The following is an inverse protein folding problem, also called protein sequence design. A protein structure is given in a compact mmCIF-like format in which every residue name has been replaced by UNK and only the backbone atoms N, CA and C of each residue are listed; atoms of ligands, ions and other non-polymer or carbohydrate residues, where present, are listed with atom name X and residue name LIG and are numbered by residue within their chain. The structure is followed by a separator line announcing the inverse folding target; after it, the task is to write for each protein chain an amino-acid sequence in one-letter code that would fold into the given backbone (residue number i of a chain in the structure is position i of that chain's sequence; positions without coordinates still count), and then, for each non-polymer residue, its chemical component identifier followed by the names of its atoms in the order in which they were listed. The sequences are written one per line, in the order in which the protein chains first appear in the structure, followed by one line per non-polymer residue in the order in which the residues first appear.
data_IF_713816808079
#
_entry.id   IF_713816808079
#
_cell.length_a   1.000
_cell.length_b   1.000
_cell.length_c   1.000
_cell.angle_alpha   90.00
_cell.angle_beta   90.00
_cell.angle_gamma   90.00
#
_symmetry.space_group_name_H-M   'P 1'
#
loop_
_entity.id
_entity.type
_entity.pdbx_description
1 polymer ?
#
# COMPACT_ATOMS: atom_id res chain seq x y z
N UNK A 1 6.37 -16.36 62.41
CA UNK A 1 6.40 -15.80 63.96
C UNK A 1 7.10 -14.80 64.31
N UNK A 2 6.06 -13.46 63.33
CA UNK A 2 7.02 -12.09 64.36
C UNK A 2 5.86 -11.15 64.03
N UNK A 3 5.57 -10.79 64.88
CA UNK A 3 4.35 -9.18 65.29
C UNK A 3 4.93 -8.44 65.35
N UNK A 4 4.58 -7.04 64.62
CA UNK A 4 5.19 -5.92 64.58
C UNK A 4 3.85 -5.19 64.89
N UNK A 5 3.98 -4.52 66.12
CA UNK A 5 2.99 -3.54 67.19
C UNK A 5 2.57 -2.23 66.41
N UNK A 6 1.65 -1.50 66.35
CA UNK A 6 1.69 -0.55 65.55
C UNK A 6 1.11 0.39 66.99
N UNK A 7 1.74 1.73 66.97
CA UNK A 7 1.83 2.76 68.19
C UNK A 7 0.47 3.70 67.88
N UNK A 8 -0.52 3.80 68.91
CA UNK A 8 -1.50 4.81 68.95
C UNK A 8 -0.78 6.27 69.16
N UNK A 9 -1.25 7.41 68.48
CA UNK A 9 -1.09 8.68 68.83
C UNK A 9 -2.49 9.68 68.80
N UNK A 10 -2.48 9.66 69.91
CA UNK A 10 -3.90 10.73 70.67
C UNK A 10 -3.74 12.17 69.92
N UNK A 11 -5.19 12.45 70.19
CA UNK A 11 -5.86 13.56 69.63
C UNK A 11 -5.49 14.65 70.65
N UNK A 12 -4.97 15.82 70.59
CA UNK A 12 -4.93 16.99 71.61
C UNK A 12 -5.72 18.60 70.78
N UNK A 13 -6.87 18.44 71.01
CA UNK A 13 -7.43 19.67 70.31
C UNK A 13 -7.52 20.69 71.05
N UNK A 14 -6.82 22.19 70.35
CA UNK A 14 -6.41 23.41 70.57
C UNK A 14 -7.61 23.97 70.03
N UNK A 15 -7.98 25.22 71.01
CA UNK A 15 -9.51 25.84 70.13
C UNK A 15 -8.43 26.93 70.20
N UNK A 16 -8.21 27.61 69.14
CA UNK A 16 -7.49 29.31 68.92
C UNK A 16 -8.88 30.01 68.51
N UNK A 17 -9.40 30.69 69.02
CA UNK A 17 -10.05 32.26 68.22
C UNK A 17 -9.06 33.13 67.87
N UNK A 18 -9.44 33.09 66.57
CA UNK A 18 -8.61 34.42 65.27
C UNK A 18 -9.55 34.97 64.91
N UNK A 19 -9.45 36.30 65.36
CA UNK A 19 -10.45 37.69 64.91
C UNK A 19 -10.57 37.92 63.68
N UNK A 20 -11.59 38.20 63.30
CA UNK A 20 -12.07 38.70 61.69
C UNK A 20 -11.30 39.97 61.45
N UNK A 21 -10.22 39.79 60.75
CA UNK A 21 -9.23 41.46 60.36
C UNK A 21 -9.85 40.92 58.62
N UNK A 22 -10.76 42.14 57.92
CA UNK A 22 -11.11 42.32 56.69
C UNK A 22 -9.95 42.45 56.16
N UNK A 23 -9.55 42.18 55.00
CA UNK A 23 -8.75 41.97 54.01
C UNK A 23 -9.39 42.87 52.89
N UNK A 24 -8.56 43.26 52.25
CA UNK A 24 -9.09 44.35 50.75
C UNK A 24 -9.56 43.65 50.05
N UNK A 25 -10.72 43.83 49.43
CA UNK A 25 -11.44 43.02 48.47
C UNK A 25 -10.38 42.57 47.14
N UNK A 26 -10.34 40.87 46.88
CA UNK A 26 -9.67 40.37 45.89
C UNK A 26 -10.10 40.83 44.85
N UNK A 27 -10.06 41.23 43.73
CA UNK A 27 -10.11 41.61 42.27
C UNK A 27 -10.17 39.74 41.78
N UNK A 28 -11.45 39.31 41.42
CA UNK A 28 -12.06 38.41 40.78
C UNK A 28 -11.16 38.37 39.76
N UNK A 29 -9.60 36.98 39.96
CA UNK A 29 -9.31 36.56 38.86
C UNK A 29 -10.04 35.90 37.31
N UNK A 30 -10.06 36.86 36.31
CA UNK A 30 -10.60 35.93 35.40
C UNK A 30 -10.53 34.88 34.62
N UNK A 31 -11.62 34.10 35.32
CA UNK A 31 -11.59 32.30 34.58
C UNK A 31 -10.68 32.53 33.32
N UNK A 32 -9.57 31.00 33.69
CA UNK A 32 -9.26 31.12 32.14
C UNK A 32 -10.00 30.67 31.08
N UNK A 33 -10.47 31.34 30.03
CA UNK A 33 -10.76 30.65 28.84
C UNK A 33 -10.72 28.67 28.63
N UNK A 34 -11.67 28.01 28.22
CA UNK A 34 -11.58 26.76 28.50
C UNK A 34 -10.82 26.52 27.28
N UNK A 35 -9.70 25.67 27.35
CA UNK A 35 -9.19 25.70 26.05
C UNK A 35 -10.07 25.11 24.98
N UNK A 36 -9.55 25.73 23.54
CA UNK A 36 -10.01 25.31 22.53
C UNK A 36 -9.82 23.78 22.34
N UNK A 37 -11.31 22.82 22.08
CA UNK A 37 -11.57 21.36 21.97
C UNK A 37 -10.36 21.15 20.83
N UNK A 38 -9.40 19.89 21.67
CA UNK A 38 -8.91 19.51 20.24
C UNK A 38 -9.52 18.65 19.40
N UNK A 39 -9.30 19.68 17.75
CA UNK A 39 -9.63 18.98 16.83
C UNK A 39 -9.66 17.46 16.88
N UNK A 40 -10.53 16.57 16.37
CA UNK A 40 -10.28 15.21 16.52
C UNK A 40 -9.54 15.06 15.01
N UNK A 41 -8.31 14.69 14.69
CA UNK A 41 -7.94 14.21 13.85
C UNK A 41 -9.50 13.05 12.64
N UNK A 42 -9.44 13.36 11.52
CA UNK A 42 -10.67 12.69 10.93
C UNK A 42 -10.03 12.11 9.71
N UNK A 43 -10.33 10.90 9.23
CA UNK A 43 -9.78 10.45 8.23
C UNK A 43 -10.81 11.15 7.02
N UNK A 44 -9.95 11.58 6.38
CA UNK A 44 -9.74 12.41 4.58
C UNK A 44 -10.20 10.82 3.72
N UNK A 45 -9.67 9.85 3.90
CA UNK A 45 -9.90 8.55 2.52
C UNK A 45 -8.83 7.43 3.21
N UNK A 46 -9.23 6.30 2.43
CA UNK A 46 -8.08 5.54 2.26
C UNK A 46 -8.05 4.88 1.41
N UNK A 47 -7.20 4.00 0.96
CA UNK A 47 -6.40 3.06 -0.09
C UNK A 47 -5.96 1.58 0.65
N UNK A 48 -6.24 0.68 -0.07
CA UNK A 48 -5.55 -0.62 0.20
C UNK A 48 -4.53 -0.99 -0.66
N UNK A 49 -3.72 -1.46 -0.36
CA UNK A 49 -2.44 -1.52 -1.66
C UNK A 49 -2.10 -3.53 -1.27
N UNK A 50 -2.07 -4.38 -2.24
CA UNK A 50 -1.50 -5.35 -2.33
C UNK A 50 -0.96 -5.95 -4.01
N UNK A 51 0.04 -6.75 -3.76
CA UNK A 51 -0.17 -7.50 -5.37
C UNK A 51 0.57 -8.90 -5.23
N UNK A 52 0.97 -9.57 -6.13
CA UNK A 52 1.18 -11.07 -6.62
C UNK A 52 0.04 -12.20 -6.14
N UNK A 53 -0.34 -12.42 -6.80
CA UNK A 53 -1.56 -13.57 -6.63
C UNK A 53 -1.36 -14.56 -8.08
N UNK A 54 -1.07 -14.06 -9.03
CA UNK A 54 -0.63 -15.20 -10.16
C UNK A 54 -1.45 -16.49 -10.79
N UNK A 55 -2.31 -15.95 -10.64
CA UNK A 55 -3.60 -16.75 -11.56
C UNK A 55 -3.25 -17.06 -12.77
N UNK A 56 -2.77 -18.62 -12.82
CA UNK A 56 -2.32 -19.51 -14.09
C UNK A 56 -3.07 -20.03 -15.17
N UNK A 57 -4.45 -20.00 -15.19
CA UNK A 57 -5.24 -20.34 -15.96
C UNK A 57 -7.00 -19.55 -15.96
N UNK A 58 -7.06 -19.92 -17.15
CA UNK A 58 -8.64 -19.39 -17.23
C UNK A 58 -9.64 -19.38 -16.70
N UNK A 59 -9.59 -21.31 -16.42
CA UNK A 59 -10.65 -22.04 -15.31
C UNK A 59 -10.16 -21.40 -13.61
N UNK A 60 -10.91 -21.11 -13.10
CA UNK A 60 -11.12 -20.40 -11.74
C UNK A 60 -11.19 -21.58 -10.72
N UNK A 61 -11.03 -22.40 -11.52
CA UNK A 61 -10.93 -23.72 -10.46
C UNK A 61 -9.67 -23.57 -9.23
N UNK A 62 -10.07 -23.14 -8.19
CA UNK A 62 -9.02 -23.24 -7.44
C UNK A 62 -7.97 -23.56 -6.66
N UNK A 63 -8.57 -25.48 -6.85
CA UNK A 63 -7.85 -26.64 -6.73
C UNK A 63 -6.87 -26.85 -7.73
N UNK A 64 -7.24 -26.49 -9.29
CA UNK A 64 -5.87 -26.09 -9.86
C UNK A 64 -5.07 -25.58 -9.74
N UNK A 65 -4.90 -24.37 -8.83
CA UNK A 65 -3.99 -23.38 -8.93
C UNK A 65 -3.37 -23.35 -7.64
N UNK A 66 -2.55 -24.78 -6.67
CA UNK A 66 -2.05 -23.74 -5.68
C UNK A 66 -0.83 -24.07 -5.69
N UNK A 67 0.33 -24.54 -6.41
CA UNK A 67 1.25 -24.20 -6.65
C UNK A 67 1.52 -22.66 -7.38
N UNK A 68 0.99 -21.51 -7.62
CA UNK A 68 1.58 -20.75 -8.72
C UNK A 68 0.36 -19.09 -7.50
N UNK A 69 -1.09 -19.45 -7.03
CA UNK A 69 -1.87 -18.61 -6.50
C UNK A 69 -2.58 -19.34 -5.67
N UNK A 70 -2.85 -18.63 -4.48
CA UNK A 70 -3.28 -18.77 -3.00
C UNK A 70 -4.76 -18.02 -3.05
N UNK A 71 -5.65 -18.11 -4.44
CA UNK A 71 -7.03 -17.82 -4.69
C UNK A 71 -8.02 -17.34 -2.82
N UNK A 72 -8.04 -18.56 -2.17
CA UNK A 72 -8.46 -18.58 -0.78
C UNK A 72 -8.05 -17.30 0.27
N UNK A 73 -6.60 -17.12 0.12
CA UNK A 73 -5.85 -15.93 0.12
C UNK A 73 -6.58 -14.60 -0.29
N UNK A 74 -6.53 -14.29 -1.29
CA UNK A 74 -6.79 -13.34 -1.63
C UNK A 74 -8.38 -12.97 -1.82
N UNK A 75 -9.53 -13.96 -1.94
CA UNK A 75 -11.01 -13.97 -1.61
C UNK A 75 -11.06 -13.45 0.00
N UNK A 76 -10.41 -14.13 1.12
CA UNK A 76 -10.62 -13.05 2.40
C UNK A 76 -9.98 -12.28 2.14
N UNK A 77 -8.73 -11.75 2.24
CA UNK A 77 -8.99 -10.14 1.86
C UNK A 77 -9.79 -9.51 1.46
N UNK A 78 -10.31 -9.78 0.13
CA UNK A 78 -11.24 -8.80 0.08
C UNK A 78 -12.39 -9.07 0.17
N UNK A 79 -12.93 -9.62 1.20
CA UNK A 79 -14.28 -9.80 2.24
C UNK A 79 -13.64 -9.11 3.22
N UNK A 80 -12.35 -9.41 3.69
CA UNK A 80 -12.27 -8.48 5.02
C UNK A 80 -12.19 -6.62 4.72
N UNK A 81 -11.73 -6.61 3.46
CA UNK A 81 -11.85 -4.82 3.16
C UNK A 81 -13.04 -4.45 2.73
N UNK A 82 -14.21 -5.38 2.36
CA UNK A 82 -15.15 -5.29 2.09
C UNK A 82 -16.13 -5.02 3.47
N UNK A 83 -15.58 -5.71 4.27
CA UNK A 83 -15.98 -5.44 5.64
C UNK A 83 -15.69 -3.99 6.43
N UNK A 84 -14.79 -3.69 5.91
CA UNK A 84 -14.25 -2.25 6.97
C UNK A 84 -15.29 -1.41 6.63
N UNK A 85 -15.23 -0.18 7.76
CA UNK A 85 -16.56 0.91 8.04
C UNK A 85 -15.66 2.32 8.45
N UNK A 86 -15.28 3.00 7.29
CA UNK A 86 -15.90 2.81 6.03
C UNK A 86 -14.51 1.97 5.14
N UNK A 87 -15.46 1.84 4.61
CA UNK A 87 -14.81 0.58 2.87
C UNK A 87 -13.51 1.86 2.12
N UNK A 88 -12.13 1.20 2.08
CA UNK A 88 -11.48 2.12 1.62
C UNK A 88 -11.99 2.96 -0.21
N UNK A 89 -11.54 3.65 -0.35
CA UNK A 89 -11.78 4.32 -1.25
C UNK A 89 -11.25 3.93 -2.84
N UNK A 90 -9.84 3.34 -2.73
CA UNK A 90 -9.31 2.41 -3.50
C UNK A 90 -8.70 1.38 -3.10
N UNK A 91 -8.74 0.07 -4.23
CA UNK A 91 -7.53 -0.72 -4.03
C UNK A 91 -6.67 -0.70 -5.14
N UNK A 92 -5.04 -0.64 -4.72
CA UNK A 92 -4.40 -0.58 -5.64
C UNK A 92 -4.15 -2.22 -5.84
N UNK A 93 -4.30 -2.59 -7.06
CA UNK A 93 -3.61 -4.10 -7.24
C UNK A 93 -2.35 -3.97 -8.11
N UNK A 94 -0.83 -4.15 -7.35
CA UNK A 94 0.26 -3.95 -8.35
C UNK A 94 1.17 -4.98 -8.62
N UNK A 95 0.28 -5.50 -9.77
CA UNK A 95 1.09 -6.66 -10.56
C UNK A 95 1.05 -7.87 -10.20
N UNK A 96 1.27 -8.62 -11.00
CA UNK A 96 1.21 -10.17 -10.75
C UNK A 96 0.30 -11.01 -10.54
N UNK A 97 -1.20 -10.42 -11.47
CA UNK A 97 -2.15 -10.75 -11.02
C UNK A 97 -2.28 -12.67 -11.83
N UNK A 98 -1.76 -12.37 -12.69
CA UNK A 98 -1.49 -14.02 -13.08
C UNK A 98 -0.06 -14.23 -13.60
N UNK A 99 -0.05 -15.79 -13.91
CA UNK A 99 1.08 -16.38 -14.35
C UNK A 99 1.76 -15.59 -15.42
N UNK A 100 0.94 -15.96 -16.77
CA UNK A 100 1.52 -14.73 -17.53
C UNK A 100 2.76 -15.32 -18.23
N UNK A 101 4.06 -15.07 -18.76
CA UNK A 101 5.34 -15.33 -19.06
C UNK A 101 4.91 -15.96 -20.37
N UNK A 102 4.11 -15.48 -21.18
CA UNK A 102 4.05 -16.35 -22.41
C UNK A 102 4.07 -15.33 -23.40
N UNK A 103 4.76 -15.90 -24.74
CA UNK A 103 5.31 -14.98 -25.90
C UNK A 103 4.00 -14.80 -26.65
N UNK A 104 2.44 -15.81 -26.53
CA UNK A 104 1.44 -15.42 -26.92
C UNK A 104 0.59 -14.54 -26.00
N UNK A 105 0.17 -13.52 -26.57
CA UNK A 105 -0.58 -12.17 -25.94
C UNK A 105 -2.06 -12.73 -25.45
N UNK A 106 -2.40 -13.58 -26.34
CA UNK A 106 -3.68 -14.29 -26.09
C UNK A 106 -3.69 -15.02 -25.47
N UNK A 107 -3.05 -15.78 -24.58
CA UNK A 107 -3.03 -16.23 -23.10
C UNK A 107 -3.22 -15.35 -22.56
N UNK A 108 -1.96 -14.29 -21.86
CA UNK A 108 -2.12 -12.64 -21.64
C UNK A 108 -3.62 -12.57 -21.23
N UNK A 109 -3.94 -12.72 -22.26
CA UNK A 109 -5.68 -12.02 -22.25
C UNK A 109 -6.58 -12.33 -21.52
N UNK A 110 -6.68 -13.89 -21.66
CA UNK A 110 -7.77 -15.00 -21.26
C UNK A 110 -7.34 -14.81 -19.54
N UNK A 111 -6.23 -15.03 -19.20
CA UNK A 111 -5.91 -15.13 -18.19
C UNK A 111 -6.35 -13.65 -17.21
N UNK A 112 -6.24 -12.59 -17.80
CA UNK A 112 -6.22 -11.74 -17.30
C UNK A 112 -8.01 -11.25 -16.96
N UNK A 113 -8.30 -11.67 -18.01
CA UNK A 113 -9.68 -11.83 -18.49
C UNK A 113 -10.35 -12.29 -17.26
N UNK A 114 -10.27 -14.01 -16.44
CA UNK A 114 -9.98 -14.69 -15.98
C UNK A 114 -10.13 -14.01 -14.80
N UNK A 115 -8.86 -13.20 -14.21
CA UNK A 115 -8.46 -12.73 -12.77
C UNK A 115 -10.04 -11.59 -12.78
N UNK A 116 -10.05 -10.35 -13.91
CA UNK A 116 -11.02 -9.61 -14.06
C UNK A 116 -12.49 -10.45 -13.32
N UNK A 117 -12.94 -11.45 -13.84
CA UNK A 117 -13.96 -12.04 -13.45
C UNK A 117 -14.11 -12.77 -12.32
N UNK A 118 -12.47 -12.83 -11.53
CA UNK A 118 -12.20 -13.73 -10.05
C UNK A 118 -12.63 -12.26 -9.18
N UNK A 119 -12.38 -11.20 -9.60
CA UNK A 119 -12.55 -9.62 -9.07
C UNK A 119 -14.05 -9.37 -8.55
N UNK A 120 -14.51 -9.40 -10.22
CA UNK A 120 -16.37 -9.13 -10.08
C UNK A 120 -17.13 -10.14 -9.26
N UNK A 121 -16.42 -10.78 -9.21
CA UNK A 121 -17.30 -12.27 -8.14
C UNK A 121 -17.07 -11.48 -6.82
N UNK A 122 -16.07 -11.33 -6.10
CA UNK A 122 -15.97 -11.07 -5.25
C UNK A 122 -16.60 -9.87 -4.19
N UNK A 123 -17.14 -9.80 -3.24
CA UNK A 123 -18.19 -8.75 -2.17
C UNK A 123 -17.26 -7.23 -2.48
N UNK A 124 -16.60 -7.75 -2.75
CA UNK A 124 -15.39 -6.33 -2.62
C UNK A 124 -15.95 -5.37 -4.02
N UNK A 125 -15.79 -5.80 -5.41
CA UNK A 125 -16.59 -5.17 -6.24
C UNK A 125 -17.71 -4.49 -5.75
N UNK A 126 -18.79 -4.66 -5.28
CA UNK A 126 -19.76 -4.26 -4.90
C UNK A 126 -19.59 -2.89 -3.63
N UNK A 127 -18.85 -2.66 -3.32
CA UNK A 127 -18.76 -1.59 -1.95
C UNK A 127 -18.78 -0.22 -2.61
N UNK A 128 -18.16 -0.01 -4.10
CA UNK A 128 -17.88 1.26 -4.42
C UNK A 128 -16.25 1.82 -4.23
N UNK A 129 -15.56 0.75 -3.69
CA UNK A 129 -14.27 0.69 -4.18
C UNK A 129 -13.76 0.69 -5.86
N UNK A 130 -12.97 1.60 -5.73
CA UNK A 130 -12.38 1.28 -7.09
C UNK A 130 -10.70 0.76 -7.26
N UNK A 131 -10.85 0.13 -7.61
CA UNK A 131 -9.60 -1.10 -8.59
C UNK A 131 -8.67 -0.18 -9.25
N UNK A 132 -7.71 0.02 -8.67
CA UNK A 132 -6.40 0.74 -9.99
C UNK A 132 -5.69 -0.47 -10.32
N UNK A 133 -5.22 -0.84 -11.20
CA UNK A 133 -4.91 -1.64 -11.58
C UNK A 133 -3.31 -1.68 -12.55
N UNK A 134 -2.09 -2.04 -11.83
CA UNK A 134 -0.85 -1.95 -12.82
C UNK A 134 -0.70 -2.89 -13.01
N UNK A 135 0.42 -3.63 -14.48
CA UNK A 135 1.03 -4.50 -14.92
C UNK A 135 2.37 -4.82 -13.83
N UNK A 136 2.40 -6.20 -13.33
CA UNK A 136 4.02 -7.07 -13.13
C UNK A 136 4.72 -7.75 -14.51
N UNK A 137 6.14 -7.70 -14.05
CA UNK A 137 6.86 -8.04 -15.43
C UNK A 137 5.99 -9.74 -15.78
N UNK A 138 4.79 -10.58 -14.54
CA UNK A 138 4.16 -11.94 -15.60
C UNK A 138 2.79 -11.27 -16.53
N UNK A 139 2.59 -10.08 -16.51
CA UNK A 139 1.53 -9.32 -17.82
C UNK A 139 2.14 -9.21 -18.77
N UNK A 140 3.43 -8.88 -18.56
CA UNK A 140 4.05 -7.77 -19.71
C UNK A 140 5.56 -8.31 -20.59
N UNK A 141 6.26 -9.33 -19.58
CA UNK A 141 7.18 -10.41 -20.08
C UNK A 141 6.67 -11.37 -20.53
N UNK A 142 7.60 -11.69 -21.79
CA UNK A 142 7.33 -13.04 -22.62
C UNK A 142 7.56 -14.63 -21.93
N UNK A 143 8.61 -14.30 -21.39
CA UNK A 143 9.11 -15.63 -20.06
C UNK A 143 9.29 -14.97 -19.05
N UNK A 144 9.97 -15.83 -17.93
CA UNK A 144 11.12 -15.49 -16.94
C UNK A 144 12.30 -14.76 -17.20
N UNK A 145 13.19 -13.82 -17.25
CA UNK A 145 14.17 -13.59 -17.58
C UNK A 145 13.91 -12.93 -19.01
N UNK A 146 12.81 -12.85 -19.86
CA UNK A 146 12.82 -12.83 -21.20
C UNK A 146 12.43 -11.22 -21.02
N UNK A 147 12.53 -10.24 -22.45
CA UNK A 147 11.67 -8.74 -22.90
C UNK A 147 10.71 -9.16 -22.83
N UNK A 148 9.97 -7.50 -22.63
CA UNK A 148 9.00 -7.28 -22.19
C UNK A 148 8.49 -7.27 -23.96
N UNK A 149 7.30 -7.30 -24.22
CA UNK A 149 6.84 -7.05 -25.83
C UNK A 149 5.20 -6.27 -25.91
N UNK A 150 5.05 -5.78 -26.91
CA UNK A 150 4.31 -4.62 -27.66
C UNK A 150 2.65 -5.59 -27.17
N UNK A 151 2.82 -6.96 -27.58
CA UNK A 151 1.46 -7.58 -27.71
C UNK A 151 1.10 -8.08 -26.34
N UNK A 152 2.13 -8.19 -25.73
CA UNK A 152 1.50 -7.97 -23.93
C UNK A 152 0.66 -6.74 -23.61
N UNK A 153 1.83 -5.84 -23.57
CA UNK A 153 0.90 -4.61 -23.45
C UNK A 153 -0.20 -4.40 -23.61
N UNK A 154 -0.58 -4.05 -24.87
CA UNK A 154 -1.57 -4.43 -25.69
C UNK A 154 -2.89 -5.50 -25.36
N UNK A 155 -2.48 -6.77 -24.69
CA UNK A 155 -3.18 -6.91 -23.75
C UNK A 155 -3.66 -6.48 -22.91
N UNK A 156 -2.84 -6.14 -21.85
CA UNK A 156 -2.75 -5.42 -20.31
C UNK A 156 -3.94 -4.41 -20.99
N UNK A 157 -3.78 -3.75 -21.82
CA UNK A 157 -4.56 -2.57 -22.39
C UNK A 157 -5.81 -3.04 -22.14
N UNK A 158 -6.15 -3.80 -23.20
CA UNK A 158 -7.36 -4.14 -23.61
C UNK A 158 -8.97 -4.74 -22.61
N UNK A 159 -7.62 -6.08 -21.38
CA UNK A 159 -8.31 -6.76 -20.55
C UNK A 159 -8.27 -5.69 -19.03
N UNK A 160 -7.73 -4.83 -18.81
CA UNK A 160 -7.36 -3.70 -17.35
C UNK A 160 -7.90 -2.72 -17.76
N UNK A 161 -8.22 -1.77 -18.84
CA UNK A 161 -8.65 -0.43 -19.24
C UNK A 161 -9.69 -0.19 -18.17
N UNK A 162 -10.86 -0.59 -18.03
CA UNK A 162 -11.60 -0.12 -17.18
C UNK A 162 -11.27 -0.15 -15.67
N UNK A 163 -9.95 -0.52 -15.32
CA UNK A 163 -9.02 -0.38 -14.33
C UNK A 163 -8.36 0.53 -13.84
N UNK A 164 -7.71 1.24 -15.14
CA UNK A 164 -6.68 2.00 -15.14
C UNK A 164 -7.66 3.37 -15.02
N UNK A 165 -7.40 4.07 -14.08
CA UNK A 165 -7.84 5.43 -13.80
C UNK A 165 -7.56 6.71 -14.62
N UNK A 166 -6.22 6.18 -15.34
CA UNK A 166 -5.50 7.15 -16.23
C UNK A 166 -4.93 7.21 -17.32
N UNK A 167 -4.76 7.99 -18.22
CA UNK A 167 -4.03 7.37 -19.17
C UNK A 167 -3.28 8.40 -19.88
N UNK A 168 -2.51 9.09 -18.98
CA UNK A 168 -1.45 10.53 -19.29
C UNK A 168 0.02 9.92 -19.62
N UNK A 169 0.08 8.83 -19.48
CA UNK A 169 1.53 8.37 -18.85
C UNK A 169 2.29 8.92 -20.83
N UNK A 170 4.09 8.56 -20.69
CA UNK A 170 5.08 9.02 -21.84
C UNK A 170 4.49 8.38 -23.43
N UNK A 171 4.26 8.68 -23.81
CA UNK A 171 4.46 8.23 -25.39
C UNK A 171 5.43 8.06 -25.46
N UNK A 172 5.67 6.52 -26.67
CA UNK A 172 6.80 5.93 -27.78
C UNK A 172 7.69 7.23 -28.00
N UNK A 173 9.06 7.05 -27.47
CA UNK A 173 10.17 7.44 -27.55
C UNK A 173 10.05 8.67 -26.52
N UNK A 174 9.91 10.02 -27.07
CA UNK A 174 10.34 11.42 -25.97
C UNK A 174 11.71 11.02 -25.49
N UNK A 175 11.68 11.79 -23.82
CA UNK A 175 13.03 11.74 -23.18
C UNK A 175 13.48 10.95 -22.93
N UNK A 176 12.06 9.75 -22.43
CA UNK A 176 12.60 8.51 -21.98
C UNK A 176 12.94 7.11 -22.35
N UNK A 177 12.76 7.37 -24.05
CA UNK A 177 13.28 6.81 -25.19
C UNK A 177 12.01 5.64 -25.41
N UNK A 178 10.96 5.78 -24.62
CA UNK A 178 10.46 4.46 -24.55
C UNK A 178 9.98 3.79 -26.18
N UNK A 179 9.74 2.37 -26.33
CA UNK A 179 9.72 1.39 -27.52
C UNK A 179 8.33 1.91 -27.89
N UNK A 180 7.44 1.91 -26.56
CA UNK A 180 6.19 1.69 -26.84
C UNK A 180 5.46 2.86 -26.28
N UNK A 181 3.86 3.57 -26.31
CA UNK A 181 2.99 3.97 -25.89
C UNK A 181 2.54 3.30 -24.75
N UNK A 182 2.76 4.22 -23.48
CA UNK A 182 2.72 3.97 -22.10
C UNK A 182 1.61 3.99 -21.20
N UNK A 183 0.62 5.28 -22.15
CA UNK A 183 -0.93 5.28 -21.75
C UNK A 183 -1.69 3.86 -21.14
N UNK A 184 -2.58 4.41 -19.75
CA UNK A 184 -2.89 3.45 -18.93
C UNK A 184 -1.94 1.78 -18.80
N UNK A 185 -0.67 1.82 -19.03
CA UNK A 185 0.52 1.00 -17.98
C UNK A 185 1.42 2.17 -16.99
N UNK A 186 1.78 3.31 -17.31
CA UNK A 186 1.85 4.41 -16.87
C UNK A 186 1.19 5.20 -16.90
N UNK A 187 0.52 6.48 -15.63
CA UNK A 187 -0.25 7.47 -15.73
C UNK A 187 -0.57 7.97 -14.27
N UNK A 188 -0.75 9.09 -14.00
CA UNK A 188 -1.09 9.80 -12.89
C UNK A 188 -2.77 10.13 -12.58
N UNK A 189 -3.06 10.69 -11.57
CA UNK A 189 -4.49 10.86 -11.33
C UNK A 189 -4.13 11.95 -10.29
N UNK A 190 -5.67 13.03 -9.97
CA UNK A 190 -5.59 13.24 -8.54
C UNK A 190 -6.89 12.85 -7.69
N UNK A 191 -6.77 12.78 -6.48
CA UNK A 191 -7.87 12.45 -5.82
C UNK A 191 -7.80 13.49 -4.27
N UNK A 192 -9.05 14.01 -4.41
CA UNK A 192 -8.80 15.17 -3.44
C UNK A 192 -7.29 16.16 -3.04
N UNK A 193 -7.05 16.08 -2.32
CA UNK A 193 -5.50 16.83 -1.99
C UNK A 193 -4.07 15.77 -2.52
N UNK A 194 -4.47 14.59 -2.74
CA UNK A 194 -3.43 13.83 -3.20
C UNK A 194 -3.29 13.59 -4.65
N UNK A 195 -2.31 13.53 -5.27
CA UNK A 195 -1.41 12.47 -6.38
C UNK A 195 -1.08 11.73 -5.91
N UNK A 196 -0.89 10.75 -7.58
CA UNK A 196 -1.04 9.12 -7.38
C UNK A 196 -0.50 8.85 -8.96
N UNK A 197 0.51 8.01 -8.72
CA UNK A 197 1.55 8.10 -10.04
C UNK A 197 1.34 6.83 -10.30
N UNK A 198 1.05 5.83 -11.17
CA UNK A 198 1.28 4.27 -11.07
C UNK A 198 2.54 4.55 -12.74
N UNK A 199 2.88 3.49 -12.45
CA UNK A 199 4.38 3.66 -13.24
C UNK A 199 4.70 1.44 -13.76
N UNK A 200 4.06 1.42 -15.23
CA UNK A 200 5.04 0.19 -15.42
C UNK A 200 6.30 0.03 -15.08
N UNK A 201 7.02 -0.79 -14.24
CA UNK A 201 8.18 -1.15 -14.20
C UNK A 201 9.36 -2.19 -15.25
N UNK A 202 8.32 -2.59 -16.18
CA UNK A 202 9.20 -3.63 -17.38
C UNK A 202 8.55 -2.95 -18.89
N UNK A 203 8.56 -1.39 -18.81
CA UNK A 203 8.49 -1.51 -20.38
C UNK A 203 8.89 -1.93 -21.17
N UNK A 204 8.27 -2.11 -22.57
CA UNK A 204 9.27 -2.82 -23.58
C UNK A 204 10.29 -2.14 -24.00
N UNK A 205 11.52 -2.97 -24.06
CA UNK A 205 13.24 -2.47 -24.19
C UNK A 205 13.70 -1.56 -23.03
N UNK A 206 13.03 -1.28 -21.90
CA UNK A 206 13.32 -1.02 -20.58
C UNK A 206 12.96 -1.39 -19.24
N UNK A 207 12.94 -2.71 -19.31
CA UNK A 207 12.51 -3.58 -18.53
C UNK A 207 13.55 -3.32 -17.28
N UNK A 208 12.67 -3.53 -15.96
CA UNK A 208 13.21 -3.02 -14.45
C UNK A 208 13.66 -1.74 -14.55
N UNK A 209 12.95 -1.00 -14.73
CA UNK A 209 13.38 1.00 -15.05
C UNK A 209 11.96 1.45 -15.01
N UNK A 210 11.75 2.80 -14.98
CA UNK A 210 10.62 3.56 -14.70
C UNK A 210 10.88 4.78 -16.03
N UNK A 211 10.06 5.70 -16.22
CA UNK A 211 10.35 6.72 -17.42
C UNK A 211 10.56 8.03 -16.25
N UNK A 212 11.52 8.47 -15.73
CA UNK A 212 12.37 9.28 -14.91
C UNK A 212 11.94 10.91 -15.33
N UNK A 213 12.18 11.35 -16.78
CA UNK A 213 11.81 12.39 -17.30
C UNK A 213 10.41 12.70 -17.34
N UNK A 214 9.28 11.32 -17.84
CA UNK A 214 8.01 11.75 -17.40
C UNK A 214 7.41 12.09 -16.20
N UNK A 215 7.96 11.26 -15.26
CA UNK A 215 7.73 10.75 -13.61
C UNK A 215 8.17 12.53 -13.20
N UNK A 216 9.26 12.74 -12.92
CA UNK A 216 9.79 14.37 -12.49
C UNK A 216 8.95 15.17 -13.05
N UNK A 217 8.48 15.53 -14.41
CA UNK A 217 8.04 16.46 -14.82
C UNK A 217 6.01 16.52 -14.35
N UNK A 218 5.90 15.54 -14.00
CA UNK A 218 4.30 15.24 -14.09
C UNK A 218 3.92 15.53 -12.27
N UNK A 219 5.17 14.78 -11.50
CA UNK A 219 5.46 15.30 -9.81
C UNK A 219 4.99 16.92 -9.50
N UNK A 220 6.09 16.95 -10.34
CA UNK A 220 6.56 18.98 -10.54
C UNK A 220 5.28 19.40 -10.49
N UNK A 221 4.33 19.12 -11.54
CA UNK A 221 3.32 19.67 -12.05
C UNK A 221 2.11 19.60 -10.71
N UNK A 222 2.12 18.61 -10.64
CA UNK A 222 1.30 18.04 -9.22
C UNK A 222 1.66 19.08 -8.36
N UNK A 223 3.02 19.33 -7.17
CA UNK A 223 2.80 19.65 -6.74
C UNK A 223 3.04 21.43 -6.93
N UNK A 224 2.59 22.05 -8.42
CA UNK A 224 2.60 23.29 -8.46
C UNK A 224 1.19 23.52 -8.67
N UNK A 225 -0.04 22.72 -9.29
CA UNK A 225 -1.03 22.58 -8.45
C UNK A 225 -1.43 22.44 -7.01
N UNK A 226 -1.04 22.17 -6.03
CA UNK A 226 -0.84 22.15 -4.81
C UNK A 226 -0.82 20.92 -4.27
N UNK A 227 -0.98 19.82 -4.88
CA UNK A 227 -0.88 18.20 -4.21
C UNK A 227 -0.37 18.49 -2.88
N UNK A 228 -0.62 17.97 -1.74
CA UNK A 228 -0.45 17.92 -0.75
C UNK A 228 0.23 16.93 -0.43
N UNK A 229 -0.28 15.88 -0.57
CA UNK A 229 0.55 14.08 -0.99
C UNK A 229 0.57 13.68 -2.48
N UNK A 230 1.75 12.92 -2.36
CA UNK A 230 2.06 12.40 -3.72
C UNK A 230 2.75 10.80 -3.41
N UNK A 231 1.94 9.65 -3.91
CA UNK A 231 1.85 8.46 -3.80
C UNK A 231 2.80 7.94 -5.02
N UNK A 232 3.31 6.97 -5.25
CA UNK A 232 4.01 6.18 -6.64
C UNK A 232 3.68 4.82 -6.05
N UNK A 233 3.50 3.75 -7.75
CA UNK A 233 3.10 2.84 -7.35
C UNK A 233 3.92 2.08 -8.02
N UNK A 234 4.32 0.95 -8.19
CA UNK A 234 4.62 0.28 -9.39
C UNK A 234 4.86 -1.18 -8.85
N UNK A 235 4.89 -2.14 -10.04
CA UNK A 235 5.46 -3.51 -9.51
C UNK A 235 6.41 -3.85 -8.78
N UNK A 236 7.76 -3.74 -9.49
CA UNK A 236 9.02 -3.55 -9.02
C UNK A 236 9.66 -2.54 -8.32
N UNK A 237 9.93 -3.34 -7.10
CA UNK A 237 10.31 -2.25 -5.89
C UNK A 237 12.03 -0.92 -6.13
N UNK A 238 11.94 -0.06 -6.16
CA UNK A 238 12.62 0.66 -6.23
C UNK A 238 14.20 0.23 -5.20
N UNK A 239 14.08 0.10 -4.49
CA UNK A 239 14.98 -0.71 -3.09
C UNK A 239 14.39 -2.16 -2.93
N UNK A 240 14.95 -3.17 -3.16
CA UNK A 240 14.19 -4.93 -3.41
C UNK A 240 15.01 -5.12 -2.03
N UNK A 241 13.65 -6.05 -1.05
CA UNK A 241 14.43 -6.61 0.17
C UNK A 241 15.21 -7.29 -0.01
N UNK A 242 16.07 -7.65 1.00
CA UNK A 242 17.38 -8.07 1.23
C UNK A 242 17.21 -10.07 0.52
N UNK A 243 18.19 -9.80 -0.47
CA UNK A 243 17.89 -11.15 -1.59
C UNK A 243 16.76 -10.77 -2.78
N UNK A 244 16.01 -10.66 -2.48
CA UNK A 244 15.10 -9.62 -3.55
C UNK A 244 15.88 -8.59 -4.95
N UNK A 245 15.27 -8.73 -5.65
CA UNK A 245 15.44 -7.90 -6.95
C UNK A 245 14.20 -7.10 -7.20
N UNK A 246 14.91 -5.53 -7.97
CA UNK A 246 13.89 -4.04 -8.32
C UNK A 246 14.08 -3.83 -9.43
N UNK A 247 13.78 -2.14 -9.15
CA UNK A 247 14.14 -1.52 -10.56
C UNK A 247 15.86 -0.84 -10.59
N UNK A 248 16.43 -1.38 -11.67
CA UNK A 248 17.98 -1.15 -12.26
C UNK A 248 17.84 0.70 -12.21
N UNK A 249 16.89 1.57 -12.59
CA UNK A 249 17.10 2.99 -12.22
C UNK A 249 16.74 3.65 -10.69
N UNK A 250 16.00 2.14 -10.22
CA UNK A 250 15.75 2.65 -8.33
C UNK A 250 16.13 3.71 -7.58
N UNK A 251 17.90 4.11 -7.59
CA UNK A 251 18.33 5.07 -6.76
C UNK A 251 17.95 6.74 -7.67
N UNK A 252 17.39 6.32 -8.91
CA UNK A 252 17.26 7.97 -9.58
C UNK A 252 16.00 7.98 -9.80
N UNK A 253 15.04 7.08 -8.88
CA UNK A 253 13.75 7.26 -9.04
C UNK A 253 13.81 7.47 -7.63
N UNK A 254 14.26 7.15 -6.34
CA UNK A 254 14.21 7.92 -5.38
C UNK A 254 14.73 8.76 -5.10
N UNK A 255 15.74 9.42 -5.69
CA UNK A 255 15.95 10.95 -6.06
C UNK A 255 15.26 11.69 -6.14
N UNK A 256 14.43 11.42 -7.34
CA UNK A 256 13.12 11.81 -8.04
C UNK A 256 11.68 12.37 -7.07
N UNK A 257 11.74 11.04 -6.16
CA UNK A 257 10.55 11.41 -5.09
C UNK A 257 10.78 11.88 -3.81
N UNK A 258 12.02 12.14 -3.72
CA UNK A 258 12.72 12.83 -2.47
C UNK A 258 12.66 14.25 -3.15
N UNK A 259 13.05 14.71 -4.05
CA UNK A 259 13.23 15.98 -4.72
C UNK A 259 11.67 16.41 -4.67
N UNK A 260 10.39 16.06 -4.87
CA UNK A 260 9.17 16.48 -5.09
C UNK A 260 8.45 15.62 -3.42
N UNK A 261 9.31 15.72 -2.64
CA UNK A 261 8.20 15.56 -1.30
C UNK A 261 7.41 14.30 -1.41
N UNK A 262 7.32 13.15 -2.21
CA UNK A 262 6.48 12.17 -2.25
C UNK A 262 6.58 11.19 -1.08
N UNK A 263 5.44 10.83 -0.28
CA UNK A 263 5.31 9.92 0.94
C UNK A 263 5.70 9.08 1.04
N UNK A 264 5.78 8.18 0.30
CA UNK A 264 6.27 6.21 -0.12
C UNK A 264 5.97 6.11 -1.39
N UNK A 265 6.86 5.35 -1.85
CA UNK A 265 7.07 4.21 -3.31
C UNK A 265 6.47 2.98 -2.61
N UNK A 266 4.98 2.49 -3.17
CA UNK A 266 4.66 1.03 -2.88
C UNK A 266 4.41 0.16 -3.70
N UNK A 267 5.26 -0.80 -3.66
CA UNK A 267 5.53 -1.94 -4.50
C UNK A 267 5.37 -3.17 -4.03
N UNK A 268 5.10 -4.41 -5.26
CA UNK A 268 5.33 -5.65 -4.73
C UNK A 268 6.58 -6.78 -5.09
N UNK A 269 6.22 -7.28 -6.37
CA UNK A 269 7.24 -8.22 -6.89
C UNK A 269 7.69 -9.30 -6.03
N UNK A 270 8.77 -8.75 -4.72
CA UNK A 270 8.97 -9.56 -4.08
C UNK A 270 8.15 -10.39 -3.09
N UNK A 271 7.77 -11.31 -2.67
CA UNK A 271 6.97 -12.43 -2.52
C UNK A 271 6.52 -12.36 -1.03
N UNK A 272 6.51 -11.10 -0.29
CA UNK A 272 6.70 -10.73 1.28
C UNK A 272 6.03 -9.61 1.52
N UNK A 273 5.91 -9.12 3.40
CA UNK A 273 6.11 -7.84 3.18
C UNK A 273 7.49 -7.52 3.75
N UNK A 274 7.73 -6.19 3.21
CA UNK A 274 9.20 -5.40 3.52
C UNK A 274 8.33 -3.83 3.58
N UNK A 275 9.27 -2.83 4.63
CA UNK A 275 9.03 -1.58 4.70
C UNK A 275 10.63 -1.26 4.94
N UNK A 276 10.89 -0.02 4.14
CA UNK A 276 12.13 0.15 4.18
C UNK A 276 12.48 1.73 3.98
N UNK A 277 13.10 2.73 4.44
CA UNK A 277 13.68 4.12 4.39
C UNK A 277 14.95 4.11 3.94
N UNK A 278 15.29 4.54 3.02
CA UNK A 278 16.46 4.74 2.64
C UNK A 278 17.57 6.07 4.00
N UNK A 279 18.31 5.64 3.73
CA UNK A 279 18.96 6.69 5.13
C UNK A 279 19.65 7.89 4.38
N UNK A 280 18.74 9.08 4.52
CA UNK A 280 19.15 10.65 4.61
C UNK A 280 18.04 11.04 3.24
N UNK A 281 16.79 9.82 3.46
CA UNK A 281 15.84 10.59 2.66
C UNK A 281 14.52 10.18 3.18
N UNK A 282 13.11 10.82 3.16
CA UNK A 282 12.08 10.74 3.35
C UNK A 282 11.49 9.97 3.13
N UNK A 283 11.18 9.69 1.99
CA UNK A 283 10.13 8.23 1.38
C UNK A 283 10.11 7.14 2.28
N UNK A 284 9.18 6.80 2.49
CA UNK A 284 9.17 5.68 2.46
C UNK A 284 9.02 4.13 1.73
N UNK A 285 9.40 3.27 0.97
CA UNK A 285 9.11 2.20 0.40
C UNK A 285 8.88 1.00 1.48
N UNK A 286 7.21 0.68 0.91
CA UNK A 286 6.56 -0.36 1.20
C UNK A 286 6.50 -1.42 0.46
N UNK A 287 6.67 -2.52 0.35
CA UNK A 287 6.43 -3.67 -0.57
C UNK A 287 5.16 -4.70 0.39
N UNK A 288 4.00 -5.01 -0.55
CA UNK A 288 2.95 -5.76 -0.07
C UNK A 288 2.80 -6.81 -1.27
N UNK A 289 3.81 -7.50 -1.41
CA UNK A 289 3.87 -8.59 -2.31
C UNK A 289 3.16 -10.04 -1.82
N UNK A 290 2.57 -9.98 -0.87
CA UNK A 290 1.96 -10.93 0.03
C UNK A 290 0.27 -10.93 -0.38
N UNK A 291 0.46 -11.00 -1.20
CA UNK A 291 -1.06 -11.02 -2.09
C UNK A 291 -1.91 -12.05 -2.04
N UNK A 292 -1.15 -13.41 -2.40
CA UNK A 292 -1.42 -14.62 -2.68
C UNK A 292 -0.32 -15.53 -3.46
N UNK A 293 0.39 -14.96 -3.52
CA UNK A 293 1.56 -16.01 -4.52
C UNK A 293 2.11 -16.55 -3.16
N UNK A 294 3.37 -17.60 -3.78
CA UNK A 294 4.19 -17.84 -2.62
C UNK A 294 5.55 -17.20 -2.31
N UNK A 295 5.18 -17.23 -1.21
CA UNK A 295 6.36 -16.20 -0.44
C UNK A 295 7.64 -16.84 -0.71
N UNK A 296 8.37 -15.68 -0.43
CA UNK A 296 9.58 -15.66 -0.49
C UNK A 296 10.33 -16.74 1.08
N UNK A 297 10.44 -17.33 0.87
CA UNK A 297 10.44 -18.48 2.42
C UNK A 297 11.99 -18.23 2.93
N UNK A 298 12.77 -17.45 2.05
CA UNK A 298 14.31 -16.86 2.45
C UNK A 298 14.08 -16.08 3.42
N UNK A 299 12.93 -15.31 3.55
CA UNK A 299 13.11 -14.12 4.04
C UNK A 299 13.01 -14.49 5.67
N UNK A 300 12.75 -13.37 6.70
CA UNK A 300 12.32 -13.56 7.84
C UNK A 300 11.07 -13.65 8.36
N UNK A 301 10.85 -14.42 9.25
CA UNK A 301 9.41 -15.17 9.24
C UNK A 301 8.31 -14.05 9.58
N UNK A 302 8.40 -12.89 10.18
CA UNK A 302 7.93 -11.65 10.48
C UNK A 302 7.81 -10.93 9.37
N UNK A 303 8.07 -11.16 8.26
CA UNK A 303 7.62 -10.92 6.78
C UNK A 303 6.88 -11.79 5.84
N UNK A 304 7.00 -12.58 6.46
CA UNK A 304 6.38 -14.25 5.63
C UNK A 304 4.34 -14.03 6.29
N UNK A 305 3.44 -13.26 5.86
CA UNK A 305 2.22 -13.64 6.11
C UNK A 305 1.87 -13.18 4.21
N UNK A 306 0.48 -13.60 4.66
CA UNK A 306 -0.53 -13.51 3.87
C UNK A 306 -1.41 -12.14 3.74
N UNK A 307 -1.48 -10.70 3.00
CA UNK A 307 -2.83 -10.11 4.17
C UNK A 307 -2.51 -8.59 2.78
N UNK A 308 -2.69 -7.23 3.14
CA UNK A 308 -2.51 -6.09 2.27
C UNK A 308 -2.24 -4.98 3.22
N UNK A 309 -1.68 -4.26 2.90
CA UNK A 309 -1.57 -2.88 3.76
C UNK A 309 -3.01 -1.73 3.12
N UNK A 310 -3.15 -1.06 4.76
CA UNK A 310 -4.21 -0.09 4.30
C UNK A 310 -3.32 1.08 4.90
N UNK A 311 -3.61 2.35 4.00
CA UNK A 311 -2.94 3.51 3.85
C UNK A 311 -4.22 4.64 4.48
N UNK A 312 -3.76 5.29 5.32
CA UNK A 312 -4.98 6.02 5.84
C UNK A 312 -4.33 7.50 5.80
N UNK A 313 -5.30 8.31 5.42
CA UNK A 313 -4.79 10.09 5.16
C UNK A 313 -5.90 10.70 6.32
N UNK A 314 -5.14 11.65 6.71
CA UNK A 314 -6.41 12.10 8.21
C UNK A 314 -6.32 13.29 7.34
N UNK A 315 -6.92 14.41 7.83
CA UNK A 315 -7.48 15.44 8.10
C UNK A 315 -6.49 16.82 8.27
N UNK A 316 -5.64 16.31 8.88
CA UNK A 316 -4.84 17.63 9.20
C UNK A 316 -4.09 17.18 8.42
N UNK A 317 -3.68 16.09 7.34
CA UNK A 317 -2.59 16.08 6.69
C UNK A 317 -1.75 14.96 6.90
N UNK A 318 -2.04 14.35 7.99
CA UNK A 318 -0.91 12.95 8.45
C UNK A 318 -1.35 11.69 7.53
N UNK A 319 -0.04 10.62 7.09
CA UNK A 319 -1.08 9.56 6.20
C UNK A 319 -0.24 8.52 7.12
N UNK A 320 -1.12 7.34 7.45
CA UNK A 320 -0.13 6.20 8.10
C UNK A 320 -0.61 5.11 7.26
N UNK A 321 0.18 3.91 6.97
CA UNK A 321 0.20 2.77 6.77
C UNK A 321 0.11 1.63 7.88
N UNK A 322 -0.91 0.96 7.72
CA UNK A 322 -0.91 -0.21 8.65
C UNK A 322 -1.32 -1.47 7.76
N UNK A 323 -0.27 -2.39 7.70
CA UNK A 323 0.15 -3.99 7.23
C UNK A 323 -0.66 -5.13 8.14
N UNK A 324 -1.64 -5.38 7.48
CA UNK A 324 -2.29 -6.41 8.60
C UNK A 324 -2.19 -7.91 7.82
N UNK A 325 -2.31 -8.85 8.48
CA UNK A 325 -1.51 -9.96 7.72
C UNK A 325 -2.46 -11.49 8.55
N UNK A 326 -2.34 -12.45 8.19
CA UNK A 326 -2.32 -14.09 8.31
C UNK A 326 -1.31 -14.70 8.30
N UNK A 327 -0.99 -15.41 9.59
CA UNK A 327 0.33 -16.22 9.58
C UNK A 327 -0.14 -17.14 8.27
N UNK A 328 0.79 -18.30 8.11
CA UNK A 328 1.10 -19.10 7.41
C UNK A 328 0.10 -20.25 7.53
N UNK A 329 -0.65 -21.05 6.52
CA UNK A 329 -1.07 -22.46 7.32
C UNK A 329 0.27 -23.67 7.37
N UNK A 330 0.28 -24.39 8.56
CA UNK A 330 1.13 -25.17 8.72
C UNK A 330 1.56 -26.10 7.57
N UNK A 331 1.09 -26.51 6.68
CA UNK A 331 1.74 -27.07 4.99
C UNK A 331 2.17 -25.74 4.64
N UNK A 332 2.23 -24.56 4.62
CA UNK A 332 2.50 -23.81 4.07
C UNK A 332 1.74 -23.02 3.32
N UNK A 333 1.66 -22.34 1.88
CA UNK A 333 0.88 -21.60 0.84
C UNK A 333 0.18 -22.49 0.84
N UNK A 334 0.15 -23.42 0.21
CA UNK A 334 -0.78 -25.03 0.05
C UNK A 334 -1.32 -25.38 0.54
N UNK A 335 -1.82 -24.86 1.71
CA UNK A 335 -2.62 -25.61 3.03
C UNK A 335 -4.18 -24.95 2.12
N UNK A 336 -5.04 -25.77 2.85
CA UNK A 336 -6.26 -25.23 2.85
C UNK A 336 -6.31 -23.73 3.68
N UNK A 337 -6.52 -23.13 3.18
CA UNK A 337 -6.90 -22.12 4.18
C UNK A 337 -8.32 -21.88 4.25
N UNK A 338 -8.66 -21.90 5.93
CA UNK A 338 -9.60 -21.75 6.42
C UNK A 338 -10.49 -20.51 6.57
N UNK A 339 -11.23 -20.06 6.10
CA UNK A 339 -11.96 -18.47 6.50
C UNK A 339 -12.08 -18.31 8.16
N UNK A 340 -11.33 -19.23 9.19
CA UNK A 340 -10.61 -18.45 10.41
C UNK A 340 -9.56 -18.26 10.92
N UNK A 341 -8.48 -17.82 10.08
CA UNK A 341 -7.17 -17.51 9.85
C UNK A 341 -7.45 -16.55 10.67
N UNK A 342 -7.09 -15.71 11.86
CA UNK A 342 -7.52 -14.32 12.18
C UNK A 342 -6.52 -13.40 11.59
N UNK A 343 -6.86 -12.63 11.10
CA UNK A 343 -6.01 -10.85 10.22
C UNK A 343 -5.86 -10.52 11.78
N UNK A 344 -4.52 -9.85 11.63
CA UNK A 344 -4.18 -8.48 12.87
C UNK A 344 -3.42 -7.91 12.44
N UNK A 345 -2.90 -6.22 12.43
CA UNK A 345 -1.68 -5.62 12.24
C UNK A 345 -0.65 -6.22 12.60
N UNK A 346 0.32 -6.51 11.62
CA UNK A 346 1.88 -6.66 11.21
C UNK A 346 3.07 -5.38 11.72
N UNK A 347 2.55 -4.36 11.06
CA UNK A 347 3.11 -3.25 11.28
C UNK A 347 2.69 -2.27 11.06
N UNK A 348 3.15 -1.35 11.30
CA UNK A 348 2.16 0.33 11.10
C UNK A 348 3.32 1.22 11.14
N UNK A 349 3.18 1.97 10.36
CA UNK A 349 4.23 3.34 10.05
C UNK A 349 4.00 4.75 9.61
N UNK A 350 4.08 5.98 10.40
CA UNK A 350 3.76 7.31 9.84
C UNK A 350 4.34 7.24 8.83
N UNK A 351 4.17 7.76 7.34
CA UNK A 351 4.28 7.84 6.26
C UNK A 351 4.36 9.23 5.92
N UNK A 352 3.95 10.39 6.77
CA UNK A 352 3.28 11.96 6.75
C UNK A 352 5.14 12.29 6.26
N UNK A 353 5.35 13.32 5.29
CA UNK A 353 6.69 13.95 4.99
C UNK A 353 6.94 15.14 6.10
N UNK A 354 8.53 15.09 6.60
CA UNK A 354 8.34 15.67 7.86
C UNK A 354 9.54 16.74 7.33
#
# INVERSE_FOLDING_TARGET
MKNITYPTLGLLAGLALAGCHAGPDATPQPVPAPAPAAVRDTLAYSFAVLGCNRVDNSDLNLAANPSTANVPQLNQTYAELAALKPVPDYLFFMGDMVLGYSPDSAVIGRELRAWVRLYQAAPLSRTGIRLVAMPGNHEVMSGKNQPSFAGAELAWRNAMRPYTVGSNGPAAGGPDKLATDQSHLTYSFDYKKSHFVVLNTDPVGAEATVPLAWLQTDLAAARAKGSQHLFAFGHKPALPAPGGDGLSNGGSLWDVLEANHAEAMLAAHNHLYFRSQQPNYHPWQVIAGNGGSVLDVSASPNRLFYGYTLVKVFTSGKVKAYSYGRDLPANGYLGAITAATPTTVRDSVDLTWK
#
